data_IF_465219264820
#
_entry.id   IF_465219264820
#
_cell.length_a   1.000
_cell.length_b   1.000
_cell.length_c   1.000
_cell.angle_alpha   90.00
_cell.angle_beta   90.00
_cell.angle_gamma   90.00
#
_symmetry.space_group_name_H-M   'P 1'
#
loop_
_entity.id
_entity.type
_entity.pdbx_description
1 polymer ?
#
# COMPACT_ATOMS: atom_id res chain seq x y z
N UNK A 1 14.41 14.63 -2.95
CA UNK A 1 13.75 15.05 -4.29
C UNK A 1 12.73 14.97 -4.65
N UNK A 2 12.46 13.39 -5.62
CA UNK A 2 11.51 13.14 -6.25
C UNK A 2 9.56 13.85 -5.29
N UNK A 3 9.89 12.88 -3.97
CA UNK A 3 8.90 13.46 -3.15
C UNK A 3 8.82 14.88 -2.57
N UNK A 4 10.24 15.70 -1.96
CA UNK A 4 10.65 17.15 -2.00
C UNK A 4 9.43 17.76 -3.23
N UNK A 5 9.74 17.21 -4.28
CA UNK A 5 8.99 18.11 -5.83
C UNK A 5 7.65 18.03 -5.85
N UNK A 6 6.62 17.34 -4.56
CA UNK A 6 6.05 17.35 -5.06
C UNK A 6 5.01 15.62 -6.01
N UNK A 7 5.98 15.05 -6.17
CA UNK A 7 5.67 13.85 -6.91
C UNK A 7 5.37 12.58 -5.99
N UNK A 8 4.65 11.84 -5.98
CA UNK A 8 3.78 10.65 -5.82
C UNK A 8 5.28 9.36 -6.24
N UNK A 9 5.24 8.33 -5.48
CA UNK A 9 6.03 7.51 -5.82
C UNK A 9 5.00 5.96 -6.41
N UNK A 10 5.80 5.57 -7.01
CA UNK A 10 4.76 4.46 -7.28
C UNK A 10 6.06 3.11 -7.78
N UNK A 11 6.00 2.15 -7.09
CA UNK A 11 6.95 0.67 -7.31
C UNK A 11 6.00 -0.54 -7.77
N UNK A 12 6.42 -1.28 -8.87
CA UNK A 12 5.82 -2.20 -9.52
C UNK A 12 7.26 -3.24 -10.09
N UNK A 13 6.72 -4.62 -10.27
CA UNK A 13 7.55 -5.56 -10.39
C UNK A 13 7.00 -6.71 -9.74
N UNK A 14 7.88 -7.98 -10.51
CA UNK A 14 7.69 -8.96 -9.82
C UNK A 14 8.36 -9.13 -8.81
N UNK A 15 7.94 -9.94 -7.45
CA UNK A 15 8.36 -10.16 -6.19
C UNK A 15 7.50 -9.14 -5.39
N UNK A 16 8.15 -9.89 -4.48
CA UNK A 16 7.77 -8.61 -2.49
C UNK A 16 9.08 -7.61 -2.76
N UNK A 17 7.87 -6.46 -2.90
CA UNK A 17 8.68 -5.55 -2.49
C UNK A 17 9.14 -4.76 -1.00
N UNK A 18 7.91 -5.57 -0.19
CA UNK A 18 7.98 -5.23 1.28
C UNK A 18 9.58 -5.23 1.93
N UNK A 19 10.63 -5.57 1.63
CA UNK A 19 11.61 -5.58 1.94
C UNK A 19 12.53 -4.15 1.43
N UNK A 20 12.40 -4.24 0.01
CA UNK A 20 13.41 -3.08 -0.61
C UNK A 20 12.57 -1.58 -0.02
N UNK A 21 11.61 -1.46 0.59
CA UNK A 21 10.11 -0.47 0.97
C UNK A 21 10.43 -0.30 1.85
N UNK A 22 10.95 -1.21 3.27
CA UNK A 22 11.47 -1.60 4.25
C UNK A 22 13.06 -0.64 4.61
N UNK A 23 13.60 -1.05 3.69
CA UNK A 23 15.02 -0.26 3.63
C UNK A 23 14.89 1.19 3.14
N UNK A 24 13.92 1.56 2.02
CA UNK A 24 13.79 2.99 1.93
C UNK A 24 13.03 3.60 3.19
N UNK A 25 12.05 3.10 3.71
CA UNK A 25 11.72 3.47 5.06
C UNK A 25 12.83 4.06 5.85
N UNK A 26 13.78 3.33 5.97
CA UNK A 26 14.77 3.46 7.22
C UNK A 26 14.99 4.36 6.66
N UNK A 27 15.78 4.39 5.56
CA UNK A 27 16.69 5.39 4.77
C UNK A 27 16.06 6.89 5.18
N UNK A 28 14.12 6.58 4.85
CA UNK A 28 13.97 8.54 4.87
C UNK A 28 13.75 8.56 6.82
N UNK A 29 13.63 7.82 7.48
CA UNK A 29 13.80 7.65 8.87
C UNK A 29 15.07 8.64 9.34
N UNK A 30 15.90 8.29 8.56
CA UNK A 30 17.31 9.06 9.27
C UNK A 30 17.42 10.32 9.23
N UNK A 31 16.22 10.50 7.81
CA UNK A 31 16.29 12.19 7.56
C UNK A 31 15.09 12.86 8.20
N UNK A 32 14.62 12.44 9.07
CA UNK A 32 13.89 12.95 10.30
C UNK A 32 12.13 13.35 9.20
N UNK A 33 11.90 12.01 8.28
CA UNK A 33 10.69 12.25 7.69
C UNK A 33 9.47 11.77 8.89
N UNK A 34 8.31 12.17 8.91
CA UNK A 34 7.44 11.24 9.60
C UNK A 34 6.63 10.25 8.65
N UNK A 35 6.77 8.73 9.25
CA UNK A 35 6.62 8.05 8.47
C UNK A 35 5.11 7.11 8.94
N UNK A 36 4.03 7.14 8.03
CA UNK A 36 2.75 6.56 8.04
C UNK A 36 2.75 4.85 7.17
N UNK A 37 2.71 4.05 7.59
CA UNK A 37 2.34 2.82 7.03
C UNK A 37 1.25 2.09 7.20
N UNK A 38 0.59 1.97 5.94
CA UNK A 38 -0.43 1.16 5.49
C UNK A 38 -0.06 -0.54 5.23
N UNK A 39 -0.57 -1.49 5.61
CA UNK A 39 -0.22 -2.49 4.44
C UNK A 39 -1.30 -3.04 4.36
N UNK A 40 -1.57 -3.30 2.93
CA UNK A 40 -3.13 -3.53 2.10
C UNK A 40 -3.44 -5.16 1.94
N UNK A 41 -2.35 -5.86 2.26
CA UNK A 41 -2.11 -7.07 2.41
C UNK A 41 -3.20 -7.64 3.54
N UNK A 42 -3.16 -7.05 4.57
CA UNK A 42 -4.05 -7.08 6.14
C UNK A 42 -5.30 -6.49 6.31
N UNK A 43 -5.86 -7.30 6.33
CA UNK A 43 -7.84 -6.43 6.17
C UNK A 43 -7.74 -5.60 7.32
N UNK A 44 -6.84 -5.03 7.43
CA UNK A 44 -7.35 -4.25 8.88
C UNK A 44 -8.40 -3.51 9.02
N UNK A 45 -8.95 -3.17 10.11
CA UNK A 45 -10.24 -2.78 10.32
C UNK A 45 -9.42 -0.97 9.40
N UNK A 46 -10.65 -0.75 9.09
CA UNK A 46 -10.68 0.63 8.04
C UNK A 46 -10.39 1.67 9.28
N UNK A 47 -11.84 2.05 10.09
CA UNK A 47 -11.76 3.08 11.15
C UNK A 47 -10.65 3.21 11.55
N UNK A 48 -9.59 1.90 12.28
CA UNK A 48 -8.44 2.04 13.08
C UNK A 48 -7.53 2.96 12.22
N UNK A 49 -7.65 2.66 10.88
CA UNK A 49 -6.76 3.71 10.04
C UNK A 49 -6.85 4.68 10.11
N UNK A 50 -8.21 5.05 9.71
CA UNK A 50 -8.66 6.34 9.72
C UNK A 50 -8.32 7.48 11.12
N UNK A 51 -8.67 6.46 12.49
CA UNK A 51 -8.23 7.13 13.69
C UNK A 51 -6.68 7.63 13.73
N UNK A 52 -5.96 6.22 13.56
CA UNK A 52 -4.41 6.80 13.29
C UNK A 52 -3.91 7.84 12.92
N UNK A 53 -4.35 7.65 11.10
CA UNK A 53 -4.31 8.49 10.16
C UNK A 53 -4.65 10.25 10.68
N UNK A 54 -5.69 10.15 11.41
CA UNK A 54 -6.07 11.63 12.03
C UNK A 54 -4.98 11.78 13.03
N UNK A 55 -4.46 11.12 13.84
CA UNK A 55 -3.36 11.64 15.00
C UNK A 55 -2.15 11.89 13.77
N UNK A 56 -1.84 11.07 12.83
CA UNK A 56 -0.78 11.49 12.41
C UNK A 56 -0.56 12.30 11.20
N UNK A 57 -2.16 12.73 11.00
CA UNK A 57 -1.89 13.95 10.70
C UNK A 57 -1.84 15.54 11.54
N UNK A 58 -2.05 14.97 12.66
CA UNK A 58 -2.01 16.63 13.80
C UNK A 58 -0.17 16.80 13.80
N UNK A 59 0.63 15.60 13.68
CA UNK A 59 1.51 15.86 14.01
C UNK A 59 2.80 16.81 13.53
N UNK A 60 3.15 17.48 14.36
CA UNK A 60 3.90 18.92 13.56
C UNK A 60 5.45 18.69 13.25
N UNK A 61 5.51 17.66 12.20
CA UNK A 61 6.83 17.18 11.84
C UNK A 61 6.84 18.14 9.67
N UNK A 62 8.69 18.30 9.82
CA UNK A 62 8.97 19.09 8.60
C UNK A 62 8.28 18.43 7.53
N UNK A 63 8.48 16.86 7.23
CA UNK A 63 7.83 16.69 5.90
C UNK A 63 6.81 15.06 6.55
N UNK A 64 5.63 14.58 5.36
CA UNK A 64 5.25 13.67 6.12
C UNK A 64 4.72 12.71 4.90
N UNK A 65 4.96 11.04 4.90
CA UNK A 65 5.11 10.54 4.29
C UNK A 65 4.40 9.32 4.32
N UNK A 66 3.67 8.90 3.42
CA UNK A 66 2.76 7.22 3.91
C UNK A 66 2.97 6.11 2.65
N UNK A 67 3.57 5.30 3.50
CA UNK A 67 3.35 3.92 2.93
C UNK A 67 2.37 3.34 2.74
N UNK A 68 1.68 3.00 1.29
CA UNK A 68 0.74 2.20 1.45
C UNK A 68 1.44 0.42 0.12
N UNK A 69 1.64 -0.45 1.27
CA UNK A 69 1.42 -1.42 0.90
C UNK A 69 0.86 -2.67 -0.22
N UNK A 70 0.99 -2.73 -1.19
CA UNK A 70 0.23 -3.70 -2.14
C UNK A 70 -0.90 -2.98 -2.17
N UNK A 71 -1.32 -1.97 -2.47
CA UNK A 71 -2.41 -1.34 -3.01
C UNK A 71 -3.78 -2.26 -3.58
N UNK A 72 -3.24 -3.01 -4.37
CA UNK A 72 -3.70 -3.84 -5.31
C UNK A 72 -4.91 -5.06 -4.88
N UNK A 73 -3.90 -5.42 -4.10
CA UNK A 73 -5.02 -6.19 -2.77
C UNK A 73 -6.19 -5.96 -2.27
N UNK A 74 -6.09 -4.34 -2.07
CA UNK A 74 -6.85 -3.69 -1.43
C UNK A 74 -8.46 -3.60 -2.57
N UNK A 75 -8.04 -3.21 -3.66
CA UNK A 75 -8.86 -2.86 -4.64
C UNK A 75 -9.88 -3.97 -5.28
N UNK A 76 -9.71 -5.36 -4.50
CA UNK A 76 -10.21 -6.68 -4.63
C UNK A 76 -12.24 -6.33 -3.64
N UNK A 77 -11.52 -5.16 -2.53
CA UNK A 77 -12.43 -4.89 -1.49
C UNK A 77 -12.87 -3.57 -1.69
N UNK A 78 -14.17 -3.56 -2.63
CA UNK A 78 -14.67 -1.84 -2.61
C UNK A 78 -15.19 -1.20 -1.69
N UNK A 79 -15.27 -1.53 -0.13
CA UNK A 79 -15.38 -0.53 0.71
C UNK A 79 -14.04 -0.03 0.95
N UNK A 80 -13.24 -1.03 1.22
CA UNK A 80 -11.76 -0.35 1.90
C UNK A 80 -10.96 0.53 0.88
N UNK A 81 -10.91 0.79 -0.39
CA UNK A 81 -11.03 1.24 -1.23
C UNK A 81 -11.35 2.77 -1.16
N UNK A 82 -12.94 3.03 -1.64
CA UNK A 82 -13.24 4.05 -1.12
C UNK A 82 -12.75 5.17 0.32
N UNK A 83 -12.24 4.57 1.17
CA UNK A 83 -12.30 4.90 2.63
C UNK A 83 -9.98 5.35 2.34
N UNK A 84 -9.68 4.68 1.83
CA UNK A 84 -8.16 4.52 1.70
C UNK A 84 -8.07 5.90 0.22
N UNK A 85 -8.58 5.88 -0.45
CA UNK A 85 -9.17 7.15 -1.50
C UNK A 85 -9.26 8.67 -1.16
N UNK A 86 -10.41 8.27 0.08
CA UNK A 86 -10.66 9.05 0.42
C UNK A 86 -9.16 10.03 1.40
N UNK A 87 -8.64 9.12 2.45
CA UNK A 87 -6.93 9.38 2.43
C UNK A 87 -5.72 10.01 1.90
N UNK A 88 -5.96 9.40 0.48
CA UNK A 88 -4.46 9.31 -0.35
C UNK A 88 -5.03 11.02 -0.97
N UNK A 89 -6.40 11.21 -0.86
CA UNK A 89 -6.80 12.49 -1.54
C UNK A 89 -6.89 13.33 -0.66
N UNK A 90 -6.72 13.29 0.40
CA UNK A 90 -6.29 13.95 1.76
C UNK A 90 -4.81 14.71 1.82
N UNK A 91 -4.00 13.70 1.46
CA UNK A 91 -2.59 13.24 1.41
C UNK A 91 -2.07 14.61 0.58
N UNK A 92 -2.32 14.03 -0.60
CA UNK A 92 -2.29 15.21 -2.14
C UNK A 92 -2.69 16.59 -1.67
N UNK A 93 -3.96 16.84 -1.36
CA UNK A 93 -4.07 18.38 -1.28
C UNK A 93 -3.24 18.99 0.04
N UNK A 94 -2.92 18.51 0.99
CA UNK A 94 -2.10 18.77 2.19
C UNK A 94 -0.49 18.27 1.57
N UNK A 95 -0.25 18.24 0.57
CA UNK A 95 1.39 18.06 0.31
C UNK A 95 2.13 17.00 1.16
N UNK A 96 1.15 16.24 1.46
CA UNK A 96 2.05 14.71 2.12
C UNK A 96 2.16 13.62 1.06
N UNK A 97 3.63 12.99 1.07
CA UNK A 97 4.12 12.41 0.05
C UNK A 97 3.21 10.94 0.17
N UNK A 98 3.15 10.60 -0.67
CA UNK A 98 2.69 8.68 -1.24
C UNK A 98 3.96 8.23 -1.67
N UNK A 99 3.88 7.27 -0.73
CA UNK A 99 4.63 6.07 -1.86
C UNK A 99 4.03 4.83 -1.70
N UNK A 100 3.82 4.16 -2.71
CA UNK A 100 3.05 3.08 -2.92
C UNK A 100 3.46 1.49 -3.76
N UNK A 101 2.65 0.76 -3.89
CA UNK A 101 3.58 -0.15 -4.55
C UNK A 101 2.54 -1.29 -5.04
N UNK A 102 2.81 -1.91 -5.96
CA UNK A 102 2.13 -2.58 -6.74
C UNK A 102 2.50 -4.19 -7.65
N UNK A 103 1.61 -5.33 -7.50
CA UNK A 103 2.15 -6.09 -7.72
C UNK A 103 1.32 -6.88 -8.88
N UNK A 104 0.32 -7.10 -8.92
CA UNK A 104 -1.17 -7.20 -10.23
C UNK A 104 -0.71 -6.12 -11.74
N UNK A 105 -0.09 -6.97 -12.76
CA UNK A 105 -0.64 -6.33 -13.70
C UNK A 105 -1.77 -4.93 -14.56
N UNK A 106 -2.68 -5.57 -13.85
CA UNK A 106 -3.94 -5.02 -13.98
C UNK A 106 -3.81 -3.37 -13.17
N UNK A 107 -3.07 -3.77 -12.09
CA UNK A 107 -3.32 -2.29 -11.23
C UNK A 107 -2.96 -0.75 -11.98
N UNK A 108 -2.18 -0.82 -13.44
CA UNK A 108 -2.41 0.33 -14.21
C UNK A 108 -4.12 0.79 -14.43
N UNK A 109 -5.30 0.11 -14.09
CA UNK A 109 -6.49 0.18 -14.42
C UNK A 109 -7.00 0.86 -13.20
N UNK A 110 -6.51 0.74 -12.16
CA UNK A 110 -6.87 1.15 -10.86
C UNK A 110 -7.25 2.62 -11.02
N UNK A 111 -6.55 3.39 -11.81
CA UNK A 111 -6.89 4.89 -11.78
C UNK A 111 -7.16 5.13 -13.81
N UNK A 112 -8.24 6.26 -13.06
CA UNK A 112 -8.95 6.77 -14.22
C UNK A 112 -7.79 8.19 -14.81
N UNK A 113 -7.60 8.83 -15.92
CA UNK A 113 -6.81 9.56 -16.59
C UNK A 113 -6.88 10.53 -15.32
N UNK A 114 -7.81 11.16 -15.16
CA UNK A 114 -8.04 12.36 -14.10
C UNK A 114 -7.65 12.06 -12.77
N UNK A 115 -7.75 10.88 -12.08
CA UNK A 115 -6.91 10.52 -10.81
C UNK A 115 -5.37 10.33 -11.39
N UNK A 116 -4.49 9.76 -12.44
CA UNK A 116 -3.35 10.01 -12.23
C UNK A 116 -2.56 11.31 -12.38
N UNK A 117 -3.35 11.94 -13.19
CA UNK A 117 -2.86 13.36 -13.21
C UNK A 117 -3.40 14.14 -11.60
N UNK A 118 -3.64 13.53 -11.27
CA UNK A 118 -4.51 14.38 -9.73
C UNK A 118 -3.02 13.94 -8.85
N UNK A 119 -2.91 12.28 -8.79
CA UNK A 119 -1.68 11.85 -7.76
C UNK A 119 -0.47 12.21 -8.76
N UNK A 120 0.16 12.51 -9.76
CA UNK A 120 1.27 12.90 -9.86
C UNK A 120 2.34 11.82 -9.51
N UNK A 121 1.89 10.54 -10.06
CA UNK A 121 2.90 9.52 -9.93
C UNK A 121 3.89 9.05 -10.60
N UNK A 122 4.64 8.98 -9.88
CA UNK A 122 6.53 8.37 -10.59
C UNK A 122 6.62 7.30 -10.62
N UNK A 123 6.31 6.62 -11.99
CA UNK A 123 6.57 5.04 -11.88
C UNK A 123 8.43 4.60 -11.61
N UNK A 124 8.56 3.50 -10.39
CA UNK A 124 9.68 2.88 -10.40
C UNK A 124 9.33 1.22 -10.62
N UNK A 125 10.19 1.28 -11.73
CA UNK A 125 10.62 -0.34 -11.74
C UNK A 125 11.22 -1.34 -10.23
N UNK A 126 10.84 -2.18 -9.86
CA UNK A 126 11.46 -2.82 -8.59
C UNK A 126 10.91 -4.07 -8.65
N UNK A 127 12.55 -5.00 -9.10
CA UNK A 127 11.92 -6.23 -9.62
C UNK A 127 13.14 -6.80 -8.29
N UNK A 128 12.46 -7.56 -7.01
CA UNK A 128 13.26 -8.35 -6.19
C UNK A 128 13.17 -9.77 -6.30
N UNK A 129 12.17 -10.29 -7.26
CA UNK A 129 11.75 -11.78 -7.11
C UNK A 129 11.76 -12.16 -5.69
N UNK A 130 11.73 -11.78 -4.75
CA UNK A 130 11.48 -12.41 -3.07
C UNK A 130 9.88 -13.13 -3.33
N UNK A 131 9.84 -13.64 -2.44
CA UNK A 131 9.13 -14.55 -1.62
C UNK A 131 7.96 -13.55 -1.28
N UNK A 132 6.26 -14.19 -1.39
CA UNK A 132 5.22 -13.07 -1.16
C UNK A 132 4.52 -14.33 0.39
N UNK A 133 5.78 -14.56 1.09
CA UNK A 133 5.29 -15.59 2.03
C UNK A 133 4.50 -14.62 3.11
N UNK A 134 4.29 -13.21 3.51
CA UNK A 134 3.85 -12.07 4.46
C UNK A 134 2.57 -11.76 3.78
N UNK A 135 2.51 -11.40 2.23
CA UNK A 135 1.09 -10.73 1.63
C UNK A 135 0.48 -12.16 1.85
N UNK A 136 0.84 -13.32 1.55
CA UNK A 136 0.45 -14.40 0.99
C UNK A 136 -0.49 -15.10 2.48
N UNK A 137 -0.09 -15.17 3.73
CA UNK A 137 -0.81 -15.27 5.17
C UNK A 137 -2.08 -15.46 4.97
N UNK A 138 -2.69 -14.93 4.53
CA UNK A 138 -4.03 -14.70 4.66
C UNK A 138 -4.72 -15.25 4.03
N UNK A 139 -3.97 -15.28 2.08
CA UNK A 139 -4.57 -15.96 1.35
C UNK A 139 -4.58 -17.92 1.44
N UNK A 140 -5.71 -18.31 1.74
CA UNK A 140 -5.84 -20.09 1.61
C UNK A 140 -5.21 -20.50 0.35
N UNK A 141 -3.99 -21.19 0.52
CA UNK A 141 -3.20 -21.34 -1.06
C UNK A 141 -4.52 -22.73 -1.80
N UNK A 142 -4.73 -22.48 -3.24
CA UNK A 142 -5.92 -23.37 -3.42
C UNK A 142 -5.97 -24.91 -3.52
N UNK A 143 -4.46 -24.91 -3.05
CA UNK A 143 -3.65 -26.39 -3.20
C UNK A 143 -4.57 -26.83 -1.66
N UNK A 144 -4.36 -26.01 -0.69
CA UNK A 144 -4.90 -26.31 0.12
C UNK A 144 -6.68 -26.67 0.69
N UNK A 145 -7.35 -26.18 -0.34
CA UNK A 145 -8.83 -26.29 -0.22
C UNK A 145 -9.39 -27.72 -0.81
N UNK A 146 -8.94 -28.11 -1.65
CA UNK A 146 -9.18 -29.75 -1.83
C UNK A 146 -9.06 -30.49 -0.32
N UNK A 147 -8.53 -30.21 0.25
CA UNK A 147 -8.79 -31.36 1.73
C UNK A 147 -9.70 -31.09 2.84
N UNK A 148 -10.37 -29.75 2.25
CA UNK A 148 -11.86 -29.34 3.33
C UNK A 148 -12.66 -30.26 3.41
N UNK A 149 -13.04 -30.47 1.94
CA UNK A 149 -14.23 -31.07 1.56
C UNK A 149 -14.28 -32.55 2.16
N UNK A 150 -12.92 -33.10 2.68
CA UNK A 150 -13.66 -34.69 2.80
C UNK A 150 -12.95 -34.79 4.49
N UNK A 151 -12.83 -34.18 5.14
CA UNK A 151 -12.55 -33.52 6.70
C UNK A 151 -14.32 -33.16 7.49
N UNK A 152 -15.39 -33.37 7.18
CA UNK A 152 -16.90 -32.85 7.06
C UNK A 152 -17.60 -34.56 6.96
N UNK A 153 -17.40 -35.05 6.45
CA UNK A 153 -18.08 -36.33 6.59
C UNK A 153 -17.94 -37.51 7.51
N UNK A 154 -16.83 -37.30 8.40
CA UNK A 154 -15.99 -38.03 9.67
C UNK A 154 -16.22 -37.91 10.96
N UNK A 155 -17.41 -37.53 11.26
CA UNK A 155 -18.31 -38.05 12.49
C UNK A 155 -19.91 -38.32 12.37
#
# INVERSE_FOLDING_TARGET
>A
LQLECGFNLLFYGPGSKTHALNSFRSFLNDYNYSIFVIHGFNIIDIKKIEATFTQFEKLSTNYKIIFILCIDLVWGHSREFGALSKIMNSCVKKNIGLVASFDNINSSLVWNLTDRAFYRWVYHPCITFENYCVETKNSIPIMTMGNKENSVNAL
#
